data_IF_481041975471
#
_entry.id   IF_481041975471
#
_cell.length_a   1.000
_cell.length_b   1.000
_cell.length_c   1.000
_cell.angle_alpha   90.00
_cell.angle_beta   90.00
_cell.angle_gamma   90.00
#
_symmetry.space_group_name_H-M   'P 1'
#
loop_
_entity.id
_entity.type
_entity.pdbx_description
1 polymer ?
#
# COMPACT_ATOMS: atom_id res chain seq x y z
N UNK A 1 13.36 8.35 -2.37
CA UNK A 1 12.30 7.37 -1.78
C UNK A 1 10.94 7.99 -1.00
N UNK A 2 10.09 7.96 -1.69
CA UNK A 2 8.76 8.86 -1.29
C UNK A 2 8.87 8.35 0.76
N UNK A 3 8.21 8.98 1.20
CA UNK A 3 7.88 8.98 3.15
C UNK A 3 6.72 7.90 3.04
N UNK A 4 7.18 6.90 4.19
CA UNK A 4 5.92 5.58 4.74
C UNK A 4 5.41 5.77 5.72
N UNK A 5 4.41 5.88 5.39
CA UNK A 5 3.31 5.87 6.78
C UNK A 5 2.39 4.81 7.07
N UNK A 6 2.60 3.53 7.67
CA UNK A 6 1.95 2.49 7.10
C UNK A 6 0.26 2.68 7.76
N UNK A 7 -0.09 3.43 8.63
CA UNK A 7 -1.46 4.09 8.73
C UNK A 7 -1.74 4.86 8.35
N UNK A 8 -0.88 5.54 7.70
CA UNK A 8 -1.00 7.09 6.89
C UNK A 8 -0.71 7.15 5.66
N UNK A 9 -1.70 6.52 4.83
CA UNK A 9 -1.42 6.59 3.03
C UNK A 9 -1.22 7.81 2.63
N UNK A 10 -0.30 8.36 2.02
CA UNK A 10 -0.31 9.58 0.95
C UNK A 10 -1.70 9.76 0.50
N UNK A 11 -2.23 10.98 0.69
CA UNK A 11 -3.09 11.43 -0.58
C UNK A 11 -3.37 11.44 -1.85
N UNK A 12 -3.70 10.60 -2.27
CA UNK A 12 -4.09 10.62 -3.93
C UNK A 12 -4.25 11.68 -4.69
N UNK A 13 -4.33 12.44 -5.74
CA UNK A 13 -5.00 13.41 -6.57
C UNK A 13 -6.15 12.44 -6.67
N UNK A 14 -6.27 11.77 -7.08
CA UNK A 14 -7.75 10.95 -7.60
C UNK A 14 -8.74 10.86 -7.10
N UNK A 15 -8.52 10.57 -5.45
CA UNK A 15 -9.12 10.60 -3.91
C UNK A 15 -10.30 12.23 -3.76
N UNK A 16 -10.23 13.06 -4.78
CA UNK A 16 -10.25 14.38 -3.97
C UNK A 16 -10.61 15.14 -5.85
N UNK A 17 -12.03 15.59 -5.07
CA UNK A 17 -13.05 15.80 -6.48
C UNK A 17 -12.43 17.86 -7.06
N UNK A 18 -11.00 17.82 -6.40
CA UNK A 18 -10.44 19.04 -7.05
C UNK A 18 -9.05 19.29 -6.72
N UNK A 19 -8.12 20.01 -7.12
CA UNK A 19 -6.56 19.69 -7.41
C UNK A 19 -6.58 20.67 -5.86
N UNK A 20 -7.26 21.76 -5.59
CA UNK A 20 -7.25 22.36 -4.03
C UNK A 20 -7.00 21.76 -3.03
N UNK A 21 -8.69 20.69 -2.97
CA UNK A 21 -8.78 20.04 -2.07
C UNK A 21 -7.49 18.76 -1.41
N UNK A 22 -7.19 18.17 -2.87
CA UNK A 22 -6.31 17.29 -2.81
C UNK A 22 -4.74 17.58 -2.06
N UNK A 23 -4.46 19.25 -2.67
CA UNK A 23 -3.38 19.97 -2.13
C UNK A 23 -3.59 20.29 -0.40
N UNK A 24 -4.81 20.50 0.04
CA UNK A 24 -5.07 20.76 1.33
C UNK A 24 -4.85 19.77 2.07
N UNK A 25 -5.24 18.21 1.35
CA UNK A 25 -5.18 17.36 2.23
C UNK A 25 -3.66 16.19 2.42
N UNK A 26 -3.02 16.55 1.46
CA UNK A 26 -1.57 16.60 1.24
C UNK A 26 -0.59 17.18 2.41
N UNK A 27 -1.18 19.05 3.02
CA UNK A 27 -0.72 19.59 3.28
C UNK A 27 -0.96 19.62 4.61
N UNK A 28 -2.05 18.63 5.17
CA UNK A 28 -2.50 18.34 6.34
C UNK A 28 -1.79 17.26 6.85
N UNK A 29 -1.63 16.38 5.73
CA UNK A 29 -0.98 15.15 5.97
C UNK A 29 0.29 15.09 5.65
N UNK A 30 1.24 16.24 5.64
CA UNK A 30 2.93 16.36 5.71
C UNK A 30 2.85 16.83 7.15
N UNK A 31 2.00 18.11 7.64
CA UNK A 31 2.15 18.33 8.51
C UNK A 31 1.69 17.02 10.04
N UNK A 32 0.56 16.55 9.81
CA UNK A 32 0.02 15.45 10.55
C UNK A 32 1.86 14.00 10.58
N UNK A 33 2.04 14.02 10.05
CA UNK A 33 3.39 13.14 10.37
C UNK A 33 4.66 13.76 10.28
N UNK A 34 4.56 14.92 9.98
CA UNK A 34 5.87 15.61 10.60
C UNK A 34 5.87 15.73 12.17
N UNK A 35 4.94 16.10 12.61
CA UNK A 35 4.58 15.91 14.50
C UNK A 35 4.92 14.75 15.09
N UNK A 36 5.90 14.76 15.65
CA UNK A 36 6.95 13.24 16.45
C UNK A 36 7.49 12.54 15.07
N UNK A 37 7.86 12.92 14.32
CA UNK A 37 8.62 12.23 13.43
C UNK A 37 8.16 10.74 12.95
N UNK A 38 6.82 10.95 12.92
CA UNK A 38 5.91 9.50 12.29
C UNK A 38 6.66 8.67 11.02
N UNK A 39 6.99 8.66 10.24
CA UNK A 39 7.88 7.94 9.30
C UNK A 39 8.58 7.22 9.98
N UNK A 40 9.84 7.89 10.51
CA UNK A 40 10.77 7.01 11.31
C UNK A 40 11.21 6.60 12.48
N UNK A 41 9.72 6.89 13.38
CA UNK A 41 8.77 6.47 14.44
C UNK A 41 9.14 4.92 14.88
N UNK A 42 9.40 4.08 15.79
CA UNK A 42 9.53 3.13 15.84
C UNK A 42 8.01 2.15 16.11
N UNK A 43 7.04 3.02 16.41
CA UNK A 43 5.49 2.80 16.11
C UNK A 43 5.35 2.41 15.02
N UNK A 44 6.23 3.01 13.91
CA UNK A 44 5.59 3.03 12.25
C UNK A 44 6.98 1.76 11.85
N UNK A 45 7.54 1.61 12.54
CA UNK A 45 8.65 0.60 12.09
C UNK A 45 7.99 -0.86 12.26
N UNK A 46 7.48 -1.05 13.73
CA UNK A 46 6.54 -2.07 14.42
C UNK A 46 5.50 -2.18 13.67
N UNK A 47 4.50 -0.95 12.93
CA UNK A 47 3.64 -1.99 11.89
C UNK A 47 4.18 -2.72 10.82
N UNK A 48 5.19 -1.76 10.14
CA UNK A 48 5.59 -2.61 8.60
C UNK A 48 5.98 -3.99 9.41
N UNK A 49 6.74 -4.34 10.49
CA UNK A 49 7.30 -5.31 11.11
C UNK A 49 6.00 -6.57 11.00
N UNK A 50 4.71 -6.07 11.87
CA UNK A 50 3.26 -6.54 12.16
C UNK A 50 2.93 -6.89 10.29
N UNK A 51 2.81 -6.12 9.74
CA UNK A 51 2.30 -6.34 8.30
C UNK A 51 3.16 -7.85 7.97
N UNK A 52 4.41 -7.42 7.68
CA UNK A 52 5.47 -8.33 7.44
C UNK A 52 4.90 -10.29 8.27
N UNK A 53 5.13 -9.80 9.46
CA UNK A 53 4.21 -11.14 10.17
C UNK A 53 2.95 -12.20 9.83
N UNK A 54 1.94 -10.54 9.83
CA UNK A 54 0.42 -11.48 8.84
C UNK A 54 0.28 -11.49 7.67
N UNK A 55 1.11 -10.99 6.77
CA UNK A 55 1.62 -11.36 4.74
C UNK A 55 1.89 -13.03 5.07
N UNK A 56 3.41 -13.09 6.46
CA UNK A 56 3.64 -14.38 6.34
C UNK A 56 2.77 -15.32 6.83
N UNK A 57 2.05 -15.46 7.66
CA UNK A 57 1.03 -16.32 8.37
C UNK A 57 -0.30 -16.59 8.06
N UNK A 58 -0.75 -15.85 6.97
CA UNK A 58 -1.89 -15.57 6.15
C UNK A 58 -1.96 -15.27 4.64
N UNK A 59 -0.53 -14.79 4.17
CA UNK A 59 -0.49 -14.40 2.73
C UNK A 59 0.08 -15.41 2.02
N UNK A 60 1.56 -15.44 2.57
CA UNK A 60 2.47 -16.93 1.92
C UNK A 60 1.42 -18.15 1.31
N UNK A 61 1.38 -18.83 2.41
CA UNK A 61 0.44 -19.70 1.86
C UNK A 61 -0.38 -20.11 0.48
N UNK A 62 -0.92 -19.15 0.46
CA UNK A 62 -1.81 -18.86 -0.60
C UNK A 62 -1.14 -18.19 -2.06
N UNK A 63 0.22 -17.61 -1.92
CA UNK A 63 0.90 -17.59 -2.94
C UNK A 63 2.16 -18.94 -3.36
N UNK A 64 1.77 -19.56 -2.36
CA UNK A 64 2.62 -21.12 -2.64
C UNK A 64 1.95 -21.44 -4.10
N UNK A 65 2.59 -21.62 -5.37
CA UNK A 65 1.88 -22.18 -6.39
C UNK A 65 2.23 -23.72 -6.63
N UNK A 66 1.42 -24.46 -5.90
CA UNK A 66 1.60 -26.43 -5.85
C UNK A 66 0.54 -27.08 -6.70
N UNK A 67 1.05 -26.66 -8.38
CA UNK A 67 0.19 -27.38 -9.43
C UNK A 67 0.85 -28.80 -9.68
N UNK A 68 0.80 -29.69 -9.75
CA UNK A 68 1.48 -30.78 -10.00
C UNK A 68 1.65 -30.98 -11.64
N UNK A 69 0.52 -30.15 -12.24
CA UNK A 69 0.44 -30.35 -13.32
C UNK A 69 1.17 -29.29 -14.11
N UNK A 70 1.63 -28.01 -13.80
CA UNK A 70 2.43 -27.27 -14.24
C UNK A 70 3.51 -27.03 -13.70
N UNK A 71 4.39 -27.99 -14.13
CA UNK A 71 5.68 -28.34 -13.14
C UNK A 71 6.83 -27.28 -14.59
N UNK A 72 6.70 -26.56 -14.97
CA UNK A 72 7.69 -25.73 -16.06
C UNK A 72 8.40 -24.70 -15.42
N UNK A 73 8.80 -24.81 -13.97
CA UNK A 73 9.62 -24.38 -13.61
C UNK A 73 9.50 -23.11 -13.70
N UNK A 74 10.70 -21.98 -13.38
CA UNK A 74 10.22 -20.50 -13.08
C UNK A 74 10.86 -19.68 -13.97
N UNK A 75 9.55 -19.34 -14.68
CA UNK A 75 10.06 -18.41 -15.65
C UNK A 75 10.88 -17.57 -15.74
N UNK A 76 11.92 -16.58 -16.50
CA UNK A 76 12.65 -15.81 -16.04
C UNK A 76 11.72 -14.47 -16.31
N UNK A 77 12.00 -13.08 -15.61
CA UNK A 77 11.16 -12.06 -15.41
C UNK A 77 12.01 -11.00 -15.71
N UNK A 78 11.43 -9.59 -16.06
CA UNK A 78 12.00 -9.04 -16.47
C UNK A 78 11.89 -7.60 -14.84
N UNK A 79 12.57 -7.40 -14.27
CA UNK A 79 12.39 -6.91 -12.81
C UNK A 79 11.62 -5.24 -12.67
N UNK A 80 11.67 -4.71 -13.98
CA UNK A 80 11.73 -3.32 -14.26
C UNK A 80 11.02 -3.04 -15.27
N UNK A 81 9.96 -4.25 -15.32
CA UNK A 81 9.15 -4.09 -17.02
C UNK A 81 8.59 -2.43 -16.89
N UNK A 82 8.28 -1.67 -17.67
CA UNK A 82 8.08 -0.39 -17.40
C UNK A 82 8.11 0.57 -19.06
N UNK A 83 7.55 1.40 -19.35
CA UNK A 83 7.48 1.48 -20.92
C UNK A 83 9.07 2.30 -21.16
N UNK A 84 9.56 2.57 -20.04
CA UNK A 84 11.09 3.42 -20.68
C UNK A 84 11.66 2.41 -21.22
N UNK A 85 11.64 0.82 -20.59
CA UNK A 85 12.77 -0.20 -21.33
C UNK A 85 11.97 -1.09 -22.38
N UNK A 86 11.06 -0.53 -23.17
CA UNK A 86 9.67 -1.53 -24.08
C UNK A 86 9.91 -0.67 -25.61
N UNK A 87 10.41 -0.49 -26.32
CA UNK A 87 10.44 -0.12 -28.04
C UNK A 87 9.11 -0.53 -28.79
N UNK A 88 8.83 0.19 -29.09
CA UNK A 88 7.66 -0.12 -30.49
C UNK A 88 7.81 0.98 -31.29
N UNK A 89 7.68 0.23 -32.79
CA UNK A 89 7.44 0.56 -33.91
C UNK A 89 6.62 1.38 -34.19
N UNK A 90 6.25 2.45 -35.45
CA UNK A 90 5.34 2.95 -35.54
C UNK A 90 3.80 3.19 -35.90
N UNK A 91 3.68 1.71 -35.72
CA UNK A 91 2.60 0.65 -35.94
C UNK A 91 1.76 -0.16 -34.10
N UNK A 92 2.62 0.42 -33.07
CA UNK A 92 3.09 0.20 -31.91
C UNK A 92 3.16 -1.12 -31.70
N UNK A 93 3.96 -2.12 -32.31
CA UNK A 93 4.23 -3.51 -32.25
C UNK A 93 5.31 -2.92 -31.56
N UNK A 94 5.71 -4.66 -30.20
CA UNK A 94 7.10 -4.57 -29.65
C UNK A 94 7.98 -4.58 -30.34
N UNK A 95 8.72 -4.01 -30.40
CA UNK A 95 10.26 -4.25 -31.53
C UNK A 95 11.38 -4.75 -30.48
N UNK A 96 11.63 -4.38 -28.92
CA UNK A 96 12.58 -4.56 -28.26
C UNK A 96 11.98 -4.41 -27.05
N UNK A 97 12.48 -5.04 -25.88
CA UNK A 97 12.83 -5.12 -24.61
C UNK A 97 14.49 -5.00 -23.96
N UNK A 98 14.35 -3.79 -23.41
CA UNK A 98 15.94 -3.52 -22.97
C UNK A 98 15.96 -3.85 -21.18
N UNK A 99 16.74 -3.58 -20.85
CA UNK A 99 17.98 -3.60 -19.24
C UNK A 99 17.17 -4.72 -18.40
N UNK A 100 17.70 -5.89 -19.39
CA UNK A 100 17.96 -7.32 -18.95
C UNK A 100 18.76 -7.56 -17.17
N UNK A 101 19.41 -6.26 -16.95
CA UNK A 101 21.13 -7.05 -16.17
C UNK A 101 20.36 -7.46 -14.92
N UNK A 102 18.98 -7.27 -14.11
CA UNK A 102 18.58 -7.69 -13.58
C UNK A 102 17.85 -8.84 -13.23
N UNK A 103 17.81 -9.49 -14.52
CA UNK A 103 16.98 -10.85 -14.29
C UNK A 103 16.68 -11.88 -14.04
N UNK A 104 15.66 -12.62 -13.10
CA UNK A 104 15.93 -13.44 -12.43
C UNK A 104 14.32 -14.53 -12.70
N UNK A 105 14.82 -15.77 -12.26
CA UNK A 105 13.62 -16.75 -12.33
C UNK A 105 12.51 -15.89 -11.31
N UNK A 106 11.12 -16.04 -11.83
CA UNK A 106 9.81 -15.64 -10.53
C UNK A 106 8.59 -16.80 -10.94
N UNK A 107 8.16 -16.65 -9.45
CA UNK A 107 7.15 -17.23 -9.94
C UNK A 107 6.15 -16.76 -11.21
N UNK A 108 5.29 -17.90 -11.52
CA UNK A 108 4.77 -17.78 -12.69
C UNK A 108 3.22 -16.73 -12.53
N UNK A 109 2.47 -16.22 -11.71
CA UNK A 109 1.46 -15.84 -11.16
C UNK A 109 2.05 -14.05 -11.66
N UNK A 110 3.55 -13.77 -11.12
CA UNK A 110 4.38 -12.79 -11.32
C UNK A 110 4.38 -11.88 -12.49
N UNK A 111 4.33 -13.09 -13.74
CA UNK A 111 4.43 -12.54 -15.28
C UNK A 111 3.32 -11.96 -15.68
N UNK A 112 1.89 -12.47 -14.66
CA UNK A 112 0.59 -11.98 -15.23
C UNK A 112 0.32 -10.63 -14.33
N UNK A 113 1.14 -9.85 -13.84
CA UNK A 113 0.75 -8.61 -12.80
C UNK A 113 1.10 -7.86 -14.33
N UNK A 114 -0.28 -7.23 -14.37
CA UNK A 114 -0.19 -5.47 -15.29
C UNK A 114 1.06 -5.15 -14.84
N UNK A 115 1.82 -5.10 -16.19
CA UNK A 115 3.22 -3.88 -16.15
C UNK A 115 2.67 -2.78 -15.58
N UNK A 116 3.72 -2.14 -15.03
CA UNK A 116 3.58 -0.71 -14.17
C UNK A 116 3.77 0.32 -15.73
N UNK A 117 2.34 0.41 -16.30
CA UNK A 117 2.52 1.12 -17.50
C UNK A 117 2.08 2.95 -17.57
N UNK A 118 2.20 3.12 -15.86
CA UNK A 118 2.27 4.48 -15.61
C UNK A 118 2.84 4.99 -14.54
N UNK A 119 3.64 5.91 -14.55
CA UNK A 119 4.64 6.23 -13.88
C UNK A 119 3.20 7.50 -12.68
N UNK A 120 2.67 7.95 -13.00
CA UNK A 120 1.67 8.52 -12.55
C UNK A 120 0.19 7.92 -12.08
N UNK A 121 -0.19 8.08 -10.84
CA UNK A 121 -1.43 7.28 -10.34
C UNK A 121 -2.58 7.99 -11.51
N UNK A 122 -3.04 7.29 -12.16
CA UNK A 122 -4.12 7.74 -13.06
C UNK A 122 -5.40 7.21 -11.73
N UNK A 123 -6.38 7.81 -11.96
CA UNK A 123 -7.56 7.70 -10.67
C UNK A 123 -7.89 6.18 -10.52
N UNK A 124 -8.19 5.39 -9.29
CA UNK A 124 -7.69 4.28 -8.71
C UNK A 124 -8.88 3.28 -10.16
N UNK A 125 -10.26 3.70 -10.76
CA UNK A 125 -10.69 3.48 -11.27
C UNK A 125 -10.01 2.65 -13.54
N UNK A 126 -9.29 3.66 -13.11
CA UNK A 126 -8.52 3.78 -14.67
C UNK A 126 -7.39 2.74 -14.24
N UNK A 127 -6.54 2.37 -12.75
CA UNK A 127 -5.89 0.94 -12.65
C UNK A 127 -6.87 -0.05 -12.72
N UNK A 128 -7.92 -0.44 -12.27
CA UNK A 128 -8.81 -1.22 -12.48
C UNK A 128 -9.18 -2.09 -13.75
N UNK A 129 -9.22 -0.62 -14.28
CA UNK A 129 -9.57 -0.83 -15.89
C UNK A 129 -8.80 -1.17 -16.60
N UNK A 130 -7.18 -0.81 -16.13
CA UNK A 130 -5.93 -1.16 -17.13
C UNK A 130 -5.70 -2.46 -16.84
N UNK A 131 -5.91 -3.35 -15.40
CA UNK A 131 -5.42 -4.59 -14.85
C UNK A 131 -6.84 -5.42 -15.96
N UNK A 132 -7.58 -4.74 -15.97
CA UNK A 132 -8.55 -5.60 -16.69
C UNK A 132 -8.94 -5.92 -18.08
N UNK A 133 -8.48 -4.60 -18.46
CA UNK A 133 -8.03 -4.96 -19.83
C UNK A 133 -6.99 -5.94 -20.47
N UNK A 134 -5.57 -5.69 -19.43
CA UNK A 134 -4.91 -6.37 -19.71
C UNK A 134 -5.38 -7.71 -19.90
N UNK A 135 -5.58 -8.36 -18.68
CA UNK A 135 -5.90 -9.59 -18.43
C UNK A 135 -7.04 -10.61 -20.20
N UNK A 136 -7.78 -8.94 -20.04
CA UNK A 136 -8.76 -9.65 -20.96
C UNK A 136 -8.13 -10.16 -22.29
N UNK A 137 -7.08 -8.96 -22.57
CA UNK A 137 -5.89 -9.15 -24.08
C UNK A 137 -4.96 -10.49 -23.73
N UNK A 138 -4.31 -10.70 -22.21
CA UNK A 138 -3.35 -11.49 -22.34
C UNK A 138 -3.97 -13.20 -22.56
N UNK A 139 -5.53 -12.68 -21.93
CA UNK A 139 -6.12 -13.98 -21.94
C UNK A 139 -6.80 -14.61 -23.78
N UNK A 140 -7.03 -13.52 -24.47
CA UNK A 140 -6.93 -13.38 -25.76
C UNK A 140 -6.16 -14.19 -26.18
N UNK A 141 -4.66 -13.08 -26.21
CA UNK A 141 -3.40 -13.94 -27.11
C UNK A 141 -2.81 -14.78 -26.82
N UNK A 142 -2.69 -15.36 -25.48
CA UNK A 142 -2.76 -16.80 -25.21
C UNK A 142 -3.38 -17.52 -25.45
N UNK A 143 -3.89 -18.26 -26.23
CA UNK A 143 -4.49 -19.41 -26.19
C UNK A 143 -4.23 -20.32 -24.99
N UNK A 144 -4.80 -19.80 -23.89
CA UNK A 144 -4.62 -20.52 -22.34
C UNK A 144 -5.68 -21.16 -22.12
N UNK A 145 -5.54 -22.37 -22.76
CA UNK A 145 -6.92 -23.58 -22.46
C UNK A 145 -6.40 -23.96 -21.31
N UNK A 146 -5.36 -24.19 -20.36
CA UNK A 146 -5.15 -24.68 -19.28
C UNK A 146 -5.01 -23.86 -18.16
N UNK A 147 -5.06 -22.44 -17.77
CA UNK A 147 -5.08 -21.35 -16.70
C UNK A 147 -5.83 -22.43 -15.57
N UNK A 148 -4.55 -22.47 -14.41
CA UNK A 148 -4.88 -23.01 -13.19
C UNK A 148 -5.92 -21.87 -12.41
N UNK A 149 -6.74 -22.67 -12.19
CA UNK A 149 -7.94 -21.62 -11.34
C UNK A 149 -7.09 -20.53 -10.34
N UNK A 150 -7.62 -19.69 -10.00
CA UNK A 150 -7.64 -18.72 -9.48
C UNK A 150 -5.96 -17.80 -9.82
N UNK A 151 -5.64 -18.15 -10.80
CA UNK A 151 -4.56 -17.85 -11.11
C UNK A 151 -4.55 -15.80 -11.55
N UNK A 152 -5.68 -15.42 -11.72
CA UNK A 152 -5.53 -13.91 -11.95
C UNK A 152 -5.51 -13.55 -10.33
N UNK A 153 -6.38 -13.79 -9.41
CA UNK A 153 -6.00 -13.71 -8.17
C UNK A 153 -4.82 -13.72 -7.68
N UNK A 154 -3.92 -14.77 -7.79
CA UNK A 154 -2.66 -14.95 -7.48
C UNK A 154 -1.99 -14.24 -7.84
N UNK A 155 -2.57 -13.81 -9.17
CA UNK A 155 -1.08 -12.51 -10.01
C UNK A 155 -1.35 -11.10 -9.30
N UNK A 156 -2.83 -11.10 -9.02
CA UNK A 156 -3.33 -9.44 -8.27
C UNK A 156 -2.39 -9.56 -6.62
N UNK A 157 -2.50 -10.86 -6.17
CA UNK A 157 -1.75 -10.86 -4.87
C UNK A 157 -0.20 -10.80 -4.84
N UNK A 158 0.46 -11.54 -5.90
CA UNK A 158 1.71 -11.02 -6.23
C UNK A 158 2.07 -9.32 -6.75
N UNK A 159 1.37 -8.68 -7.30
CA UNK A 159 1.30 -7.45 -7.86
C UNK A 159 1.26 -6.68 -6.25
N UNK A 160 0.17 -7.14 -5.27
CA UNK A 160 0.14 -6.17 -4.10
C UNK A 160 1.29 -6.44 -3.51
N UNK A 161 1.60 -7.41 -3.25
CA UNK A 161 2.29 -8.15 -2.32
C UNK A 161 3.85 -7.51 -2.99
N UNK A 162 4.22 -7.85 -4.05
CA UNK A 162 5.77 -6.85 -4.55
C UNK A 162 5.48 -5.08 -4.32
N UNK A 163 4.21 -4.66 -4.87
CA UNK A 163 3.58 -3.49 -4.30
C UNK A 163 4.55 -3.08 -2.91
N UNK A 164 3.90 -3.91 -1.63
CA UNK A 164 4.28 -3.42 -0.12
C UNK A 164 5.64 -3.31 0.01
N UNK A 165 6.11 -4.95 -0.21
CA UNK A 165 7.67 -5.26 0.20
C UNK A 165 8.98 -4.62 -0.57
N UNK A 166 8.74 -4.08 -1.41
CA UNK A 166 9.47 -2.71 -2.29
C UNK A 166 8.93 -1.42 -2.51
N UNK A 167 8.05 -1.26 -1.12
CA UNK A 167 7.78 -0.01 -0.57
C UNK A 167 7.45 1.00 -2.37
N UNK A 168 6.47 0.57 -3.30
CA UNK A 168 6.28 1.04 -4.77
C UNK A 168 5.47 1.79 -4.81
N UNK A 169 4.63 1.91 -4.01
CA UNK A 169 3.45 2.27 -3.75
C UNK A 169 3.16 3.47 -2.30
N UNK A 170 2.19 4.42 -2.52
CA UNK A 170 2.34 5.17 -1.64
C UNK A 170 0.83 5.19 0.00
N UNK A 171 0.51 3.85 -0.22
CA UNK A 171 -0.94 3.59 -0.13
C UNK A 171 -0.91 2.06 0.61
N UNK A 172 0.36 2.18 1.57
CA UNK A 172 0.85 1.12 1.93
C UNK A 172 -0.36 0.31 1.95
N UNK A 173 -1.44 1.09 3.40
CA UNK A 173 -2.48 0.85 3.90
C UNK A 173 -3.50 -0.05 3.06
N UNK A 174 -3.93 0.23 1.86
CA UNK A 174 -4.70 -0.14 1.13
C UNK A 174 -4.52 -1.03 0.59
N UNK A 175 -3.34 -1.48 -0.13
CA UNK A 175 -2.83 -2.16 -0.54
C UNK A 175 -2.42 -3.49 0.35
N UNK A 176 -1.88 -3.25 1.44
CA UNK A 176 -2.23 -4.45 2.88
C UNK A 176 -3.76 -4.80 2.84
N UNK A 177 -4.71 -4.34 3.21
CA UNK A 177 -5.80 -4.38 3.26
C UNK A 177 -6.42 -4.95 2.16
N UNK A 178 -6.31 -4.80 0.56
CA UNK A 178 -6.59 -5.58 0.11
C UNK A 178 -5.75 -7.36 -0.21
N UNK A 179 -3.99 -7.05 -0.19
CA UNK A 179 -3.77 -8.38 -0.24
C UNK A 179 -4.00 -9.43 1.00
N UNK A 180 -4.15 -8.75 2.48
CA UNK A 180 -4.71 -9.65 3.46
C UNK A 180 -6.31 -10.28 3.25
N UNK A 181 -7.36 -9.40 2.17
CA UNK A 181 -8.63 -10.06 2.11
C UNK A 181 -8.30 -11.33 1.33
N UNK A 182 -7.39 -10.82 -0.32
CA UNK A 182 -7.68 -12.09 -1.02
C UNK A 182 -6.71 -12.99 -0.92
N UNK A 183 -5.86 -13.04 0.14
CA UNK A 183 -5.15 -14.55 0.83
C UNK A 183 -6.04 -14.92 2.02
N UNK A 184 -7.20 -14.63 2.41
CA UNK A 184 -8.28 -15.25 3.19
C UNK A 184 -9.24 -15.91 2.92
N UNK A 185 -9.63 -15.32 1.29
CA UNK A 185 -10.24 -15.97 0.39
C UNK A 185 -10.08 -17.64 0.05
N UNK A 186 -10.15 -18.27 0.80
CA UNK A 186 -9.89 -19.97 0.31
C UNK A 186 -10.21 -20.50 -0.84
N UNK A 187 -9.44 -20.90 -1.90
CA UNK A 187 -9.40 -21.41 -3.41
C UNK A 187 -10.53 -22.35 -3.18
N UNK A 188 -11.29 -22.86 -2.32
CA UNK A 188 -12.29 -24.08 -2.66
C UNK A 188 -13.33 -24.52 -0.98
N UNK A 189 -13.82 -23.86 -0.39
CA UNK A 189 -15.10 -23.69 0.99
C UNK A 189 -15.66 -22.56 0.48
N UNK A 190 -16.61 -22.88 -0.39
CA UNK A 190 -18.03 -21.49 -0.26
C UNK A 190 -19.20 -22.68 -0.03
N UNK A 191 -18.98 -23.89 0.46
CA UNK A 191 -20.50 -24.43 1.07
C UNK A 191 -19.64 -25.06 1.96
N UNK A 192 -20.14 -23.89 2.87
CA UNK A 192 -20.17 -24.13 4.86
C UNK A 192 -20.15 -22.76 5.18
N UNK A 193 -19.57 -21.49 5.23
CA UNK A 193 -19.17 -20.48 5.17
C UNK A 193 -20.92 -19.13 5.20
N UNK A 194 -21.68 -19.08 6.66
CA UNK A 194 -22.35 -18.63 6.61
C UNK A 194 -22.26 -16.98 6.27
N UNK A 195 -22.96 -16.56 5.34
CA UNK A 195 -23.05 -14.67 5.13
C UNK A 195 -22.39 -13.71 6.01
N UNK A 196 -22.43 -14.08 7.10
CA UNK A 196 -22.15 -13.54 8.54
C UNK A 196 -20.24 -12.93 8.44
N UNK A 197 -19.28 -13.94 7.61
CA UNK A 197 -18.00 -14.22 7.85
C UNK A 197 -17.17 -13.25 6.84
N UNK A 198 -18.07 -12.47 6.24
CA UNK A 198 -17.55 -11.53 4.88
C UNK A 198 -17.64 -10.51 5.24
N UNK A 199 -17.13 -10.45 6.39
CA UNK A 199 -16.44 -8.88 7.39
C UNK A 199 -14.99 -8.36 6.70
N UNK A 200 -15.15 -7.63 5.75
CA UNK A 200 -13.62 -6.56 5.53
C UNK A 200 -13.00 -7.10 6.69
N UNK A 201 -11.98 -7.18 6.83
CA UNK A 201 -10.83 -7.40 8.49
C UNK A 201 -10.72 -6.56 8.98
N UNK A 202 -11.02 -6.23 9.81
CA UNK A 202 -10.72 -5.15 10.52
C UNK A 202 -9.29 -4.96 11.46
N UNK A 203 -8.62 -4.89 10.36
CA UNK A 203 -7.04 -4.58 10.26
C UNK A 203 -6.33 -4.06 10.96
N UNK A 204 -7.27 -2.68 11.71
CA UNK A 204 -6.48 -2.16 12.86
C UNK A 204 -6.52 -2.48 14.45
N UNK A 205 -7.65 -3.39 14.31
CA UNK A 205 -7.45 -4.17 15.72
C UNK A 205 -6.70 -5.75 15.16
N UNK A 206 -6.68 -6.09 14.40
CA UNK A 206 -5.82 -6.90 13.77
C UNK A 206 -4.31 -6.86 14.81
N UNK A 207 -3.53 -5.71 13.80
CA UNK A 207 -2.62 -4.86 14.19
C UNK A 207 -2.13 -4.83 15.59
N UNK A 208 -3.15 -4.27 16.68
CA UNK A 208 -3.42 -3.61 17.98
C UNK A 208 -3.14 -5.41 18.61
N UNK A 209 -3.79 -6.02 18.36
CA UNK A 209 -4.06 -7.78 19.02
C UNK A 209 -2.39 -8.20 18.75
N UNK A 210 -1.78 -8.14 17.78
CA UNK A 210 -0.30 -8.52 17.46
C UNK A 210 0.61 -7.94 18.00
N UNK A 211 0.48 -6.40 18.30
CA UNK A 211 1.69 -5.24 19.41
C UNK A 211 1.38 -5.53 20.63
N UNK A 212 0.42 -6.54 21.03
CA UNK A 212 0.19 -6.43 22.65
C UNK A 212 0.88 -8.16 22.44
N UNK A 213 1.09 -8.94 21.71
CA UNK A 213 2.16 -9.99 22.28
C UNK A 213 3.61 -9.72 22.40
N UNK A 214 4.01 -10.54 23.48
CA UNK A 214 4.91 -10.35 24.27
C UNK A 214 7.02 -10.18 23.44
N UNK A 215 6.89 -10.91 22.10
CA UNK A 215 7.78 -10.63 21.34
C UNK A 215 8.03 -9.82 20.01
N UNK A 216 6.22 -8.27 20.20
CA UNK A 216 6.11 -7.71 19.60
C UNK A 216 6.34 -6.17 20.54
N UNK A 217 5.90 -6.63 22.02
CA UNK A 217 6.13 -5.45 22.98
C UNK A 217 7.63 -5.64 23.21
N UNK A 218 8.56 -6.59 22.94
CA UNK A 218 9.97 -6.63 23.02
C UNK A 218 10.77 -5.89 21.86
N UNK A 219 10.15 -6.32 20.65
CA UNK A 219 11.01 -5.61 18.91
C UNK A 219 10.53 -4.13 19.48
N UNK A 220 9.25 -3.71 19.90
CA UNK A 220 8.97 -2.11 20.49
C UNK A 220 9.96 -1.37 20.57
N UNK A 221 10.51 -2.16 21.99
CA UNK A 221 11.36 -1.67 23.36
C UNK A 221 12.96 -1.69 22.34
N UNK A 222 12.90 -2.47 21.59
CA UNK A 222 14.20 -2.24 21.02
C UNK A 222 14.02 -1.24 19.59
N UNK A 223 12.78 -1.15 18.88
CA UNK A 223 12.48 -0.38 18.03
C UNK A 223 13.19 1.11 18.53
N UNK A 224 12.52 1.46 19.23
CA UNK A 224 12.74 2.33 20.20
C UNK A 224 13.95 3.16 20.68
N UNK A 225 14.85 2.54 20.57
CA UNK A 225 16.54 2.89 20.92
C UNK A 225 16.97 3.15 19.81
N UNK A 226 16.71 3.43 18.60
CA UNK A 226 17.11 4.06 17.80
C UNK A 226 16.22 5.27 17.49
N UNK A 227 15.20 5.39 18.28
CA UNK A 227 14.33 6.92 18.09
C UNK A 227 15.14 8.13 18.47
N UNK A 228 15.12 9.47 17.39
CA UNK A 228 15.70 9.90 17.59
C UNK A 228 14.88 10.86 19.10
N UNK A 229 16.32 11.47 19.79
CA UNK A 229 16.18 12.15 21.07
C UNK A 229 14.69 13.18 21.18
N UNK A 230 13.90 13.39 22.17
CA UNK A 230 12.49 14.53 22.02
C UNK A 230 13.05 15.62 22.05
N UNK A 231 14.33 16.53 22.22
CA UNK A 231 14.88 17.46 21.94
C UNK A 231 15.02 17.79 20.59
N UNK A 232 15.45 16.92 19.39
CA UNK A 232 15.71 16.60 18.31
C UNK A 232 14.39 16.51 17.90
N UNK A 233 13.67 15.69 18.08
CA UNK A 233 11.77 15.72 17.31
C UNK A 233 11.98 17.16 17.55
N UNK A 234 11.42 17.70 18.85
CA UNK A 234 11.20 19.40 18.84
C UNK A 234 11.39 19.94 17.91
N UNK A 235 13.21 20.30 17.81
CA UNK A 235 13.83 21.32 16.71
C UNK A 235 13.02 20.42 15.32
N UNK A 236 13.07 19.76 15.17
CA UNK A 236 12.79 19.25 13.56
C UNK A 236 11.34 19.60 13.70
N UNK A 237 10.02 19.29 13.98
CA UNK A 237 8.91 20.10 14.09
C UNK A 237 9.26 21.07 14.16
N UNK A 238 9.58 21.90 14.97
CA UNK A 238 10.19 23.94 14.97
C UNK A 238 10.49 23.85 13.79
N UNK A 239 11.15 23.57 13.23
CA UNK A 239 12.12 23.77 11.97
C UNK A 239 10.78 23.43 10.34
N UNK A 240 10.31 22.02 10.13
CA UNK A 240 9.54 21.67 9.40
C UNK A 240 8.07 22.82 9.54
N UNK A 241 7.62 22.95 10.66
CA UNK A 241 6.44 23.49 10.73
C UNK A 241 6.69 24.99 11.00
N UNK A 242 7.50 25.85 11.72
CA UNK A 242 8.02 27.14 11.88
C UNK A 242 7.74 27.50 10.32
N UNK A 243 8.68 27.00 9.69
CA UNK A 243 8.48 27.81 8.47
C UNK A 243 7.18 27.86 7.87
N UNK A 244 5.99 27.14 8.27
CA UNK A 244 4.81 27.03 7.60
C UNK A 244 3.66 27.67 8.86
N UNK A 245 3.88 27.55 9.65
CA UNK A 245 3.28 27.98 11.12
C UNK A 245 3.04 29.33 11.39
N UNK A 246 4.22 29.84 10.90
CA UNK A 246 3.94 31.53 11.18
C UNK A 246 3.44 32.41 9.87
N UNK A 247 2.81 31.41 9.23
CA UNK A 247 1.27 31.93 8.78
C UNK A 247 0.03 31.02 8.88
N UNK A 248 0.47 29.94 9.30
CA UNK A 248 -1.07 29.18 10.30
C UNK A 248 -1.00 28.44 11.10
N UNK A 249 -1.21 29.14 11.83
CA UNK A 249 -1.20 28.08 13.76
C UNK A 249 -2.23 27.05 13.34
N UNK A 250 -3.27 27.30 13.07
CA UNK A 250 -4.23 26.82 12.98
C UNK A 250 -3.88 25.18 12.35
N UNK A 251 -3.09 25.24 11.77
CA UNK A 251 -2.86 23.84 11.11
C UNK A 251 -1.67 22.66 12.08
N UNK A 252 -1.00 23.81 12.63
CA UNK A 252 -0.49 22.88 13.65
C UNK A 252 -1.29 22.35 15.05
N UNK A 253 -2.20 23.31 15.05
CA UNK A 253 -3.19 23.15 16.21
C UNK A 253 -3.83 21.45 15.70
N UNK A 254 -4.85 21.49 14.64
CA UNK A 254 -4.77 20.20 14.14
C UNK A 254 -3.85 19.11 14.19
N UNK A 255 -2.99 19.39 13.68
CA UNK A 255 -2.14 18.18 13.36
C UNK A 255 -1.70 17.56 14.66
N UNK A 256 -1.76 18.37 15.70
CA UNK A 256 -1.08 17.67 17.31
C UNK A 256 -2.29 17.11 17.62
N UNK A 257 -3.55 17.50 17.32
CA UNK A 257 -4.85 17.09 17.97
C UNK A 257 -5.20 15.60 17.13
N UNK A 258 -4.67 15.59 16.23
CA UNK A 258 -4.87 14.42 15.41
C UNK A 258 -3.57 13.20 15.94
N UNK A 259 -2.35 13.75 16.73
CA UNK A 259 -1.93 12.91 16.96
C UNK A 259 -2.01 12.38 18.60
N UNK A 260 -2.90 13.19 19.25
CA UNK A 260 -3.51 12.96 20.13
C UNK A 260 -4.51 11.43 19.90
N UNK A 261 -5.42 11.78 19.04
CA UNK A 261 -6.33 11.15 18.37
C UNK A 261 -5.93 9.76 17.87
N UNK A 262 -4.78 9.54 17.20
CA UNK A 262 -3.72 8.63 16.88
C UNK A 262 -3.04 7.58 17.63
N UNK A 263 -3.15 8.27 18.94
CA UNK A 263 -2.54 7.03 19.91
C UNK A 263 -4.01 6.91 20.99
N UNK A 264 -4.84 7.68 20.89
CA UNK A 264 -6.47 7.32 21.92
C UNK A 264 -7.13 6.25 21.20
N UNK A 265 -7.22 6.17 19.64
CA UNK A 265 -8.03 5.14 19.01
C UNK A 265 -7.21 4.01 18.09
N UNK A 266 -6.59 2.90 18.47
CA UNK A 266 -6.16 2.57 18.03
C UNK A 266 -6.54 1.67 16.67
N UNK A 267 -8.12 2.03 16.20
CA UNK A 267 -8.40 1.91 15.12
C UNK A 267 -8.79 3.29 14.15
N UNK A 268 -7.54 3.82 14.60
CA UNK A 268 -7.24 5.39 13.94
C UNK A 268 -6.64 5.02 12.69
N UNK A 269 -6.92 5.59 11.15
CA UNK A 269 -5.65 5.29 9.92
C UNK A 269 -6.30 6.74 9.67
N UNK A 270 -5.27 7.60 9.47
CA UNK A 270 -5.39 8.74 8.44
C UNK A 270 -5.02 8.68 6.79
N UNK A 271 -6.83 8.02 6.53
CA UNK A 271 -6.70 7.65 4.82
C UNK A 271 -7.75 9.39 4.53
N UNK A 272 -7.78 8.72 3.21
CA UNK A 272 -8.71 9.88 2.27
C UNK A 272 -10.40 10.22 3.51
N UNK A 273 -10.54 9.15 4.01
CA UNK A 273 -12.02 9.46 4.95
C UNK A 273 -11.90 11.17 6.02
N UNK A 274 -10.27 10.61 6.47
CA UNK A 274 -10.38 11.56 7.41
C UNK A 274 -9.90 13.13 6.89
N UNK A 275 -9.13 12.82 5.72
CA UNK A 275 -8.48 14.18 5.14
C UNK A 275 -10.08 14.87 4.50
N UNK A 276 -11.01 14.27 4.13
CA UNK A 276 -11.88 14.80 3.37
C UNK A 276 -13.15 14.93 4.87
N UNK A 277 -12.93 14.59 5.80
CA UNK A 277 -14.00 14.82 7.11
C UNK A 277 -13.16 16.11 7.80
N UNK A 278 -12.11 16.20 7.82
CA UNK A 278 -11.66 17.58 8.33
C UNK A 278 -11.97 18.33 7.49
N UNK A 279 -11.70 18.76 5.81
CA UNK A 279 -11.92 19.08 4.91
C UNK A 279 -13.56 20.09 4.92
N UNK A 280 -14.46 19.32 4.99
CA UNK A 280 -15.90 19.57 5.56
C UNK A 280 -16.32 20.34 6.76
N UNK A 281 -15.44 19.90 8.00
CA UNK A 281 -15.82 20.75 9.17
C UNK A 281 -14.88 21.65 9.28
N UNK A 282 -13.97 22.15 8.07
CA UNK A 282 -13.25 23.78 8.13
C UNK A 282 -14.42 24.23 7.38
N UNK A 283 -14.86 23.79 6.36
CA UNK A 283 -15.67 24.23 5.72
C UNK A 283 -17.00 25.62 6.47
N UNK A 284 -17.41 24.23 7.37
CA UNK A 284 -18.57 24.51 8.38
C UNK A 284 -18.15 26.03 9.37
N UNK A 285 -16.77 26.05 9.28
CA UNK A 285 -16.20 27.42 10.85
C UNK A 285 -16.19 28.69 10.00
N UNK A 286 -16.08 28.96 8.66
CA UNK A 286 -16.18 29.90 7.73
C UNK A 286 -17.15 30.14 7.09
N UNK A 287 -18.38 30.21 7.22
CA UNK A 287 -19.64 30.69 6.07
C UNK A 287 -19.45 32.19 5.60
#
# INVERSE_FOLDING_TARGET
>A
MSPHAFFAPIPSPSEYDSWASYRAAAGRWNDFVAVGQKIDHSKNRLAYCIAGQLLRDAVIPSLIFSDPSHTDGFPIGHPDLHLGNIFVDDDLNITCVIDWASTSTVPFPQLLACPRMMQNPSPLAAEDLLNATFQARLEQACHIEHMPPNIWKRADMMRLFHRLVRMLSTRDYHDFVALYSLGRCSDGNEEGRSESDEGNPDIPALFAERARQSENMQLLAELREDDSPPDYVKRQEQASILARAQAHPEKLAVARKLTLMSEMNERFVADRKLWRWIEDAMEDIHP
#
